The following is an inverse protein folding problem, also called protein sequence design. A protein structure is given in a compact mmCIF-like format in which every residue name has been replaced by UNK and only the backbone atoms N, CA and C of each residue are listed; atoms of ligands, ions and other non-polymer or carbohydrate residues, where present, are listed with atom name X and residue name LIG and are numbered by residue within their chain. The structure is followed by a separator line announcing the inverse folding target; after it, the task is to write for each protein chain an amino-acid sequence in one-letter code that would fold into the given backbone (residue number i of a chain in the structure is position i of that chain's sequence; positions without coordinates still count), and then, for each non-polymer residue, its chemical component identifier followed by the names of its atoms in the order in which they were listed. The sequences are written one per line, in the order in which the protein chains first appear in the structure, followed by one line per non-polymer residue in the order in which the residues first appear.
data_IF_481488533418
#
_entry.id   IF_481488533418
#
_cell.length_a   1.000
_cell.length_b   1.000
_cell.length_c   1.000
_cell.angle_alpha   90.00
_cell.angle_beta   90.00
_cell.angle_gamma   90.00
#
_symmetry.space_group_name_H-M   'P 1'
#
loop_
_entity.id
_entity.type
_entity.pdbx_description
1 polymer ?
#
# COMPACT_ATOMS: atom_id res chain seq x y z
N UNK A 1 1.37 -6.18 13.37
CA UNK A 1 0.43 -7.12 14.09
C UNK A 1 1.14 -8.13 15.28
N UNK A 2 -0.23 -8.59 15.72
CA UNK A 2 -0.08 -9.46 16.97
C UNK A 2 -0.48 -11.44 16.30
N UNK A 3 0.34 -11.75 16.47
CA UNK A 3 0.51 -13.17 16.02
C UNK A 3 0.28 -14.21 17.64
N UNK A 4 -0.44 -14.92 17.41
CA UNK A 4 -0.64 -16.28 18.30
C UNK A 4 -1.03 -17.50 17.66
N UNK A 5 -0.13 -18.25 18.12
CA UNK A 5 -0.44 -19.95 17.36
C UNK A 5 -0.84 -19.81 15.40
N UNK A 6 0.05 -19.25 14.86
CA UNK A 6 0.51 -18.67 13.63
C UNK A 6 -1.19 -18.05 13.05
N UNK A 7 -2.11 -17.68 13.96
CA UNK A 7 -3.23 -16.63 13.79
C UNK A 7 -3.27 -14.90 13.86
N UNK A 8 -3.45 -14.48 13.55
CA UNK A 8 -3.63 -12.63 13.66
C UNK A 8 -4.55 -12.58 14.69
N UNK A 9 -4.15 -12.08 15.73
CA UNK A 9 -5.29 -12.39 16.87
C UNK A 9 -5.03 -10.57 17.42
N UNK A 10 -4.77 -9.80 16.76
CA UNK A 10 -4.54 -8.02 16.81
C UNK A 10 -3.82 -7.55 15.83
N UNK A 11 -4.12 -6.01 16.11
CA UNK A 11 -3.31 -4.90 15.71
C UNK A 11 -2.60 -4.22 17.12
N UNK A 12 -1.04 -4.14 17.46
CA UNK A 12 -1.02 -3.16 17.84
C UNK A 12 -0.63 -2.23 17.02
N UNK A 13 -0.67 -0.93 17.31
CA UNK A 13 -0.62 0.57 16.57
C UNK A 13 1.17 0.67 17.02
N UNK A 14 1.75 0.69 16.24
CA UNK A 14 3.43 1.11 16.35
C UNK A 14 3.72 2.61 16.45
N UNK A 15 3.15 3.67 16.15
CA UNK A 15 3.55 5.08 16.11
C UNK A 15 1.83 5.76 15.68
N UNK A 16 1.28 5.77 17.34
CA UNK A 16 -0.23 6.24 17.43
C UNK A 16 0.00 7.85 16.69
N UNK A 17 0.84 8.52 16.45
CA UNK A 17 0.58 9.95 15.84
C UNK A 17 0.35 9.89 14.13
N UNK A 18 0.85 8.31 14.07
CA UNK A 18 0.74 8.55 12.05
C UNK A 18 -0.80 8.04 12.19
N UNK A 19 -1.44 9.03 11.36
CA UNK A 19 -3.22 9.12 11.31
C UNK A 19 -3.35 9.24 9.79
N UNK A 20 -2.53 9.82 8.77
CA UNK A 20 -2.58 9.50 7.59
C UNK A 20 -1.25 9.04 6.65
N UNK A 21 -1.01 8.23 5.76
CA UNK A 21 -0.18 7.83 4.68
C UNK A 21 -0.33 8.44 3.78
N UNK A 22 0.36 8.61 2.97
CA UNK A 22 0.39 9.69 1.04
C UNK A 22 1.66 8.29 1.51
N UNK A 23 0.91 7.76 -0.15
CA UNK A 23 2.37 6.97 -1.13
C UNK A 23 2.08 7.87 -2.59
N UNK A 24 3.18 8.49 -2.91
CA UNK A 24 3.24 9.07 -4.09
C UNK A 24 4.23 8.25 -5.39
N UNK A 25 3.54 8.05 -6.23
CA UNK A 25 4.21 7.04 -7.10
C UNK A 25 5.16 7.95 -8.43
N UNK A 26 6.35 7.21 -8.25
CA UNK A 26 7.15 8.19 -9.28
C UNK A 26 7.18 7.47 -10.59
N UNK A 27 7.03 5.90 -10.68
CA UNK A 27 6.96 5.15 -11.30
C UNK A 27 5.99 4.65 -11.85
N UNK A 28 5.23 3.74 -12.92
CA UNK A 28 4.49 3.02 -12.92
C UNK A 28 4.14 1.54 -13.23
N UNK A 29 3.25 1.01 -12.94
CA UNK A 29 2.83 -0.31 -12.70
C UNK A 29 2.38 -1.14 -14.24
N UNK A 30 3.21 -1.22 -15.07
CA UNK A 30 2.76 -1.83 -16.30
C UNK A 30 3.13 -2.73 -16.63
N UNK A 31 3.05 -3.33 -17.88
CA UNK A 31 3.33 -4.59 -18.19
C UNK A 31 4.04 -4.54 -19.62
N UNK A 32 4.23 -2.90 -20.26
CA UNK A 32 4.72 -2.21 -21.01
C UNK A 32 6.15 -2.07 -20.37
N UNK A 33 7.39 -2.54 -21.13
CA UNK A 33 8.58 -1.77 -20.82
C UNK A 33 8.86 -0.37 -21.05
N UNK A 34 9.06 0.32 -20.50
CA UNK A 34 9.52 1.95 -20.61
C UNK A 34 10.57 2.11 -19.70
N UNK A 35 11.09 3.40 -19.50
CA UNK A 35 11.75 4.03 -18.51
C UNK A 35 11.80 3.93 -16.82
N UNK A 36 10.62 4.31 -17.44
CA UNK A 36 9.72 4.65 -16.31
C UNK A 36 8.87 3.71 -15.59
N UNK A 37 8.52 3.02 -15.79
CA UNK A 37 7.68 1.14 -15.39
C UNK A 37 8.61 -0.34 -14.47
N UNK A 38 7.13 -0.74 -14.42
CA UNK A 38 7.66 -1.72 -13.68
C UNK A 38 6.62 -2.63 -13.33
N UNK A 39 6.76 -3.88 -13.55
CA UNK A 39 5.42 -5.43 -13.44
C UNK A 39 5.78 -5.72 -11.89
N UNK A 40 4.40 -6.81 -11.64
CA UNK A 40 4.25 -6.56 -10.72
C UNK A 40 3.90 -5.62 -9.53
N UNK A 41 5.46 -5.98 -8.09
CA UNK A 41 5.46 -4.67 -7.59
C UNK A 41 3.61 -3.39 -6.94
N UNK A 42 2.66 -4.06 -7.40
CA UNK A 42 1.34 -3.46 -6.66
C UNK A 42 1.04 -3.30 -5.37
N UNK A 43 0.14 -2.92 -4.89
CA UNK A 43 -0.38 -2.23 -3.48
C UNK A 43 -1.60 -2.87 -3.18
N UNK A 44 -1.03 -4.17 -2.54
CA UNK A 44 -1.93 -5.02 -1.99
C UNK A 44 -2.22 -4.21 -0.64
N UNK A 45 -3.61 -4.12 -0.34
CA UNK A 45 -4.46 -3.86 0.93
C UNK A 45 -4.90 -5.50 1.52
N UNK A 46 -4.39 -5.73 2.31
CA UNK A 46 -4.82 -6.92 2.97
C UNK A 46 -6.11 -7.65 3.71
N UNK A 47 -7.10 -6.55 3.97
CA UNK A 47 -8.19 -6.55 4.82
C UNK A 47 -9.26 -5.72 3.80
N UNK A 48 -8.73 -5.06 2.54
CA UNK A 48 -9.72 -4.52 1.84
C UNK A 48 -10.43 -5.77 0.39
N UNK A 49 -11.54 -5.48 0.12
CA UNK A 49 -11.78 -6.41 -0.77
C UNK A 49 -13.28 -5.74 -1.79
N UNK A 50 -13.12 -5.53 -3.14
CA UNK A 50 -14.66 -5.58 -3.62
C UNK A 50 -15.88 -5.82 -3.07
N UNK A 51 -16.64 -5.55 -3.83
CA UNK A 51 -18.17 -6.55 -4.19
C UNK A 51 -18.30 -7.84 -3.71
N UNK A 52 -16.92 -8.11 -4.75
CA UNK A 52 -16.85 -9.79 -5.17
C UNK A 52 -16.40 -10.39 -4.48
N UNK A 53 -15.44 -9.68 -3.38
CA UNK A 53 -14.62 -10.60 -2.67
C UNK A 53 -13.78 -10.39 -3.04
N UNK A 54 -13.03 -9.76 -3.70
CA UNK A 54 -11.45 -9.87 -4.83
C UNK A 54 -10.50 -8.78 -3.28
N UNK A 55 -9.22 -9.29 -3.34
CA UNK A 55 -8.61 -8.36 -2.60
C UNK A 55 -8.47 -6.77 -3.01
N UNK A 56 -8.59 -5.87 -3.01
CA UNK A 56 -8.10 -4.37 -3.68
C UNK A 56 -6.45 -4.70 -3.76
N UNK A 57 -6.28 -4.45 -4.76
CA UNK A 57 -4.77 -4.16 -5.33
C UNK A 57 -4.71 -3.31 -6.07
N UNK A 58 -3.44 -2.25 -5.90
CA UNK A 58 -3.62 -1.00 -6.57
C UNK A 58 -2.59 -0.86 -7.36
N UNK A 59 -2.61 -0.87 -9.01
CA UNK A 59 -1.59 -0.75 -10.08
C UNK A 59 -1.48 1.19 -9.91
N UNK A 60 -0.40 1.62 -9.60
CA UNK A 60 0.00 2.68 -9.83
C UNK A 60 0.44 3.39 -10.84
N UNK A 61 0.06 4.56 -11.57
CA UNK A 61 0.66 5.13 -12.23
C UNK A 61 2.14 6.38 -11.75
N UNK A 62 2.69 6.54 -12.70
CA UNK A 62 3.60 7.59 -12.49
C UNK A 62 2.96 9.48 -12.28
N UNK A 63 2.91 10.02 -10.89
CA UNK A 63 2.20 11.21 -10.71
C UNK A 63 1.06 10.91 -9.95
N UNK A 64 0.78 9.67 -9.36
CA UNK A 64 -0.44 9.40 -8.75
C UNK A 64 0.02 9.61 -7.28
N UNK A 65 -1.08 9.67 -6.48
CA UNK A 65 -0.40 9.93 -5.57
C UNK A 65 -2.13 9.13 -4.59
N UNK A 66 -1.92 8.31 -3.64
CA UNK A 66 -2.61 7.61 -3.06
C UNK A 66 -2.67 8.26 -1.10
N UNK A 67 -3.62 8.55 -0.56
CA UNK A 67 -3.95 9.22 0.64
C UNK A 67 -4.71 7.73 1.60
N UNK A 68 -4.18 7.47 2.48
CA UNK A 68 -5.54 6.49 3.23
C UNK A 68 -5.25 6.81 4.72
N UNK A 69 -5.83 6.20 5.67
CA UNK A 69 -5.46 6.06 7.16
C UNK A 69 -4.54 5.28 7.73
N UNK A 70 -3.86 5.58 8.92
CA UNK A 70 -2.71 4.54 9.29
C UNK A 70 -3.26 3.59 10.31
N UNK A 71 -3.81 3.40 10.37
CA UNK A 71 -5.05 1.69 11.22
C UNK A 71 -4.99 0.67 10.14
N UNK A 72 -5.05 -0.41 11.29
CA UNK A 72 -5.11 -1.39 11.11
C UNK A 72 -6.22 -1.86 9.30
N UNK A 73 -7.40 -1.39 9.41
CA UNK A 73 -8.11 -1.59 7.80
C UNK A 73 -6.89 -1.35 6.59
N UNK A 74 -6.40 -0.43 6.75
CA UNK A 74 -5.61 -0.22 5.61
C UNK A 74 -3.85 -1.07 5.69
N UNK A 75 -4.36 -2.22 6.41
CA UNK A 75 -2.71 -2.49 5.89
C UNK A 75 -2.07 -2.71 4.64
N UNK A 76 -1.23 -2.92 3.91
CA UNK A 76 -0.62 -2.80 2.50
C UNK A 76 0.44 -3.80 2.72
N UNK A 77 1.06 -4.31 1.52
CA UNK A 77 2.27 -4.75 1.33
C UNK A 77 2.74 -4.49 0.02
N UNK A 78 3.67 -4.01 -0.24
CA UNK A 78 4.21 -4.16 -1.91
C UNK A 78 4.30 -5.42 -2.39
N UNK A 79 3.73 -5.71 -3.58
CA UNK A 79 4.12 -7.48 -3.85
C UNK A 79 5.28 -7.08 -4.67
N UNK A 80 5.81 -8.72 -4.88
CA UNK A 80 7.31 -8.40 -5.34
C UNK A 80 7.25 -7.84 -6.85
N UNK A 81 8.35 -6.72 -6.96
CA UNK A 81 8.38 -5.99 -8.42
C UNK A 81 8.89 -7.47 -9.31
N UNK A 82 8.54 -7.83 -9.91
CA UNK A 82 9.25 -9.36 -11.34
C UNK A 82 10.16 -8.58 -12.39
N UNK A 83 9.88 -6.93 -12.95
CA UNK A 83 10.39 -6.69 -13.67
C UNK A 83 10.85 -4.91 -13.37
N UNK A 84 11.33 -4.14 -14.42
CA UNK A 84 12.01 -3.01 -14.07
C UNK A 84 12.42 -2.05 -12.46
N UNK A 85 11.77 -1.22 -12.38
CA UNK A 85 12.10 -0.01 -11.05
C UNK A 85 10.92 0.42 -10.84
N UNK A 86 10.72 0.23 -9.44
CA UNK A 86 9.19 1.10 -8.65
C UNK A 86 9.62 1.64 -7.71
N UNK A 87 9.91 2.98 -7.82
CA UNK A 87 10.25 4.13 -7.39
C UNK A 87 8.66 4.99 -6.62
N UNK A 88 8.93 5.05 -5.30
CA UNK A 88 7.85 5.88 -4.41
C UNK A 88 7.88 6.57 -3.35
N UNK A 89 7.74 8.20 -2.82
CA UNK A 89 7.77 8.11 -1.90
C UNK A 89 6.41 8.12 -0.84
N UNK A 90 6.88 7.80 0.52
CA UNK A 90 6.28 7.54 1.19
C UNK A 90 6.20 8.43 3.02
N UNK A 91 5.31 9.28 3.23
CA UNK A 91 4.97 9.79 3.94
C UNK A 91 4.21 9.56 4.49
N UNK A 92 4.29 9.90 6.11
CA UNK A 92 3.35 9.44 7.17
C UNK A 92 3.30 10.81 7.59
N UNK A 93 2.08 11.40 8.49
CA UNK A 93 1.28 12.48 8.63
C UNK A 93 0.92 12.58 10.48
N UNK A 94 0.97 13.38 10.82
CA UNK A 94 0.35 13.45 12.29
C UNK A 94 -0.56 14.25 11.66
N UNK A 95 -2.25 13.98 11.85
CA UNK A 95 -3.20 15.20 10.83
C UNK A 95 -4.35 14.86 12.08
N UNK A 96 -5.03 15.94 11.82
CA UNK A 96 -6.62 16.16 12.54
C UNK A 96 -7.17 15.00 11.70
N UNK A 97 -7.69 14.07 11.74
CA UNK A 97 -9.16 13.31 11.49
C UNK A 97 -9.72 13.71 12.04
N UNK A 98 -11.23 14.08 11.53
CA UNK A 98 -12.44 14.34 11.99
C UNK A 98 -13.46 13.17 12.63
#
# INVERSE_FOLDING_TARGET
MIVKDDELVGFKNVAINRKLTTVFFASSCSEKEDFNTFSGGELLFNFLFDKEGNPIKYKPKAGEMIVFLSNPFFTHEVLKVENGYRLSLVQWHDAITS
#
